data_IF_820695199956
#
_entry.id   IF_820695199956
#
_cell.length_a   1.000
_cell.length_b   1.000
_cell.length_c   1.000
_cell.angle_alpha   90.00
_cell.angle_beta   90.00
_cell.angle_gamma   90.00
#
_symmetry.space_group_name_H-M   'P 1'
#
loop_
_entity.id
_entity.type
_entity.pdbx_description
1 polymer ?
#
# COMPACT_ATOMS: atom_id res chain seq x y z
N UNK A 1 -40.75 1.52 -7.85
CA UNK A 1 -39.35 1.20 -7.93
C UNK A 1 -38.76 2.49 -8.61
N UNK A 2 -38.06 3.18 -7.92
CA UNK A 2 -37.46 4.44 -8.91
C UNK A 2 -36.12 3.97 -9.65
N UNK A 3 -36.49 4.35 -10.82
CA UNK A 3 -35.45 4.03 -12.21
C UNK A 3 -33.78 4.71 -11.69
N UNK A 4 -33.17 4.05 -11.36
CA UNK A 4 -31.60 4.23 -11.34
C UNK A 4 -31.56 5.24 -12.74
N UNK A 5 -31.51 6.40 -11.71
CA UNK A 5 -30.89 7.82 -13.00
C UNK A 5 -30.23 7.45 -13.92
N UNK A 6 -30.36 7.12 -15.47
CA UNK A 6 -29.61 6.76 -16.08
C UNK A 6 -28.29 7.46 -16.66
N UNK A 7 -28.05 8.59 -15.80
CA UNK A 7 -27.08 9.10 -15.45
C UNK A 7 -25.90 8.36 -14.48
N UNK A 8 -26.19 8.31 -13.37
CA UNK A 8 -25.42 6.75 -12.49
C UNK A 8 -24.82 6.19 -13.03
N UNK A 9 -26.03 5.45 -13.64
CA UNK A 9 -25.18 3.94 -14.97
C UNK A 9 -23.73 4.43 -15.66
N UNK A 10 -24.25 5.57 -16.01
CA UNK A 10 -22.98 6.00 -17.04
C UNK A 10 -21.37 6.45 -15.98
N UNK A 11 -21.89 7.30 -14.93
CA UNK A 11 -20.53 7.79 -14.06
C UNK A 11 -20.30 7.26 -13.31
N UNK A 12 -18.40 7.13 -13.53
CA UNK A 12 -17.15 6.42 -12.60
C UNK A 12 -16.73 7.37 -11.88
N UNK A 13 -17.14 6.56 -10.42
CA UNK A 13 -16.24 7.82 -9.44
C UNK A 13 -14.97 7.02 -9.39
N UNK A 14 -13.57 8.09 -8.99
CA UNK A 14 -12.69 7.91 -8.73
C UNK A 14 -12.31 8.38 -7.64
N UNK A 15 -12.10 7.80 -6.25
CA UNK A 15 -11.66 8.58 -5.19
C UNK A 15 -9.46 7.79 -5.03
N UNK A 16 -9.10 8.56 -5.68
CA UNK A 16 -7.43 8.48 -5.34
C UNK A 16 -6.99 8.41 -4.30
N UNK A 17 -6.21 7.48 -3.36
CA UNK A 17 -5.80 7.84 -2.06
C UNK A 17 -4.25 7.11 -2.54
N UNK A 18 -3.42 8.02 -0.87
CA UNK A 18 -2.09 7.09 -1.06
C UNK A 18 -1.85 5.67 -0.94
N UNK A 19 -2.52 4.99 -0.61
CA UNK A 19 -2.14 3.47 -0.47
C UNK A 19 -3.73 3.11 -1.34
N UNK A 20 -4.61 2.87 -1.40
CA UNK A 20 -5.60 2.83 -1.89
C UNK A 20 -6.40 3.64 -2.75
N UNK A 21 -6.92 2.62 -4.07
CA UNK A 21 -7.65 3.20 -5.30
C UNK A 21 -9.02 2.97 -5.12
N UNK A 22 -10.39 3.37 -4.93
CA UNK A 22 -11.33 3.36 -4.97
C UNK A 22 -11.60 3.73 -6.28
N UNK A 23 -12.34 2.73 -6.84
CA UNK A 23 -12.86 3.56 -8.06
C UNK A 23 -14.61 2.30 -8.76
N UNK A 24 -15.26 3.04 -9.39
CA UNK A 24 -16.73 1.84 -9.47
C UNK A 24 -17.23 2.91 -9.97
N UNK A 25 -18.94 2.52 -10.42
CA UNK A 25 -20.32 3.65 -11.08
C UNK A 25 -20.53 3.70 -9.82
N UNK A 26 -21.10 5.48 -10.24
CA UNK A 26 -22.32 5.97 -9.36
C UNK A 26 -23.33 5.03 -8.60
N UNK A 27 -23.93 3.89 -9.77
CA UNK A 27 -24.92 3.13 -9.15
C UNK A 27 -24.12 1.36 -8.51
N UNK A 28 -22.78 1.47 -8.29
CA UNK A 28 -22.18 0.57 -7.58
C UNK A 28 -22.48 0.52 -6.24
N UNK A 29 -22.90 -0.51 -5.23
CA UNK A 29 -22.98 -0.60 -3.66
C UNK A 29 -22.00 -0.30 -3.24
N UNK A 30 -20.31 -0.54 -3.71
CA UNK A 30 -19.34 -0.61 -2.75
C UNK A 30 -18.57 -0.06 -4.05
N UNK A 31 -17.45 0.47 -4.19
CA UNK A 31 -15.95 0.81 -5.33
C UNK A 31 -15.40 -0.41 -5.10
N UNK A 32 -14.69 -0.84 -6.09
CA UNK A 32 -13.46 -1.68 -6.13
C UNK A 32 -12.35 -0.67 -5.49
N UNK A 33 -11.37 -1.77 -4.72
CA UNK A 33 -10.29 -1.27 -4.17
C UNK A 33 -9.42 -2.31 -3.73
N UNK A 34 -8.01 -1.63 -4.91
CA UNK A 34 -6.71 -1.71 -5.16
C UNK A 34 -5.75 -1.21 -3.84
N UNK A 35 -4.56 -1.85 -3.76
CA UNK A 35 -3.48 -1.41 -3.94
C UNK A 35 -3.03 0.09 -5.26
N UNK A 36 -2.53 0.95 -4.68
CA UNK A 36 -2.26 2.26 -5.56
C UNK A 36 -1.09 2.33 -5.88
N UNK A 37 -0.61 1.32 -6.57
CA UNK A 37 0.82 1.03 -7.15
C UNK A 37 1.08 0.22 -8.26
N UNK A 38 2.14 0.74 -8.83
CA UNK A 38 2.32 -0.06 -9.80
C UNK A 38 3.72 -0.47 -10.22
N UNK A 39 4.13 -1.55 -10.90
CA UNK A 39 5.74 -1.95 -10.92
C UNK A 39 5.79 -2.09 -12.78
N UNK A 40 6.95 -1.36 -13.03
CA UNK A 40 7.45 -1.46 -13.98
C UNK A 40 9.05 -1.68 -14.30
N UNK A 41 9.43 -2.52 -15.37
CA UNK A 41 9.93 -3.48 -15.52
C UNK A 41 11.49 -2.08 -16.01
N UNK A 42 12.37 -2.51 -15.36
CA UNK A 42 13.93 -2.10 -15.78
C UNK A 42 14.48 -2.39 -17.00
N UNK A 43 14.81 -1.54 -17.88
CA UNK A 43 15.23 -1.64 -19.15
C UNK A 43 17.12 -2.45 -18.27
N UNK A 44 17.58 -3.42 -18.77
CA UNK A 44 18.71 -3.91 -18.39
C UNK A 44 20.00 -3.01 -19.28
N UNK A 45 20.47 -2.10 -18.58
CA UNK A 45 21.73 -1.65 -19.21
C UNK A 45 22.43 -2.26 -18.83
N UNK A 46 23.24 -2.96 -19.59
CA UNK A 46 24.69 -3.95 -19.86
C UNK A 46 25.57 -3.15 -18.78
N UNK A 47 25.82 -3.32 -17.26
CA UNK A 47 27.03 -2.54 -16.26
C UNK A 47 26.72 -1.44 -15.45
N UNK A 48 27.26 -2.36 -14.42
CA UNK A 48 26.87 -1.80 -12.50
C UNK A 48 25.71 -1.69 -12.10
N UNK A 49 25.19 -2.84 -10.95
CA UNK A 49 24.56 -2.71 -10.32
C UNK A 49 24.30 -1.87 -9.29
N UNK A 50 23.34 -0.59 -9.46
CA UNK A 50 23.07 0.11 -8.23
C UNK A 50 21.40 -0.19 -7.64
N UNK A 51 21.83 -1.66 -6.79
CA UNK A 51 21.00 -1.91 -6.28
C UNK A 51 19.72 -1.04 -5.16
N UNK A 52 18.92 -0.59 -6.00
CA UNK A 52 17.81 0.35 -5.51
C UNK A 52 17.03 -0.46 -4.92
N UNK A 53 16.98 -1.16 -4.05
CA UNK A 53 15.91 -1.74 -3.24
C UNK A 53 15.85 -0.29 -2.05
N UNK A 54 14.52 0.04 -2.56
CA UNK A 54 13.82 0.56 -1.65
C UNK A 54 12.82 0.01 -0.70
N UNK A 55 13.55 -1.40 -0.50
CA UNK A 55 12.98 -2.08 0.69
C UNK A 55 14.53 -2.52 1.99
N UNK A 56 15.18 -1.75 1.75
CA UNK A 56 15.87 -1.07 3.07
C UNK A 56 14.93 -1.21 4.37
N UNK A 57 14.67 -1.82 5.16
CA UNK A 57 14.39 -0.78 6.40
C UNK A 57 15.27 -0.01 6.59
N UNK A 58 15.08 1.38 6.41
CA UNK A 58 15.81 2.00 7.39
C UNK A 58 15.97 1.72 8.60
N UNK A 59 16.99 1.26 9.00
CA UNK A 59 17.12 1.80 10.40
C UNK A 59 17.04 3.32 10.25
N UNK A 60 16.20 3.91 10.74
CA UNK A 60 15.97 5.15 11.24
C UNK A 60 16.86 4.91 12.43
N UNK A 61 18.19 5.32 12.45
CA UNK A 61 18.71 5.45 14.06
C UNK A 61 17.68 6.71 13.98
N UNK A 62 16.37 6.34 14.68
CA UNK A 62 15.58 7.64 15.64
C UNK A 62 16.03 8.30 16.43
N UNK A 63 17.23 9.58 16.10
CA UNK A 63 17.00 10.36 17.62
C UNK A 63 16.05 10.83 17.80
N UNK A 64 15.09 10.11 17.96
CA UNK A 64 14.11 10.83 18.53
C UNK A 64 14.46 10.92 20.09
N UNK A 65 13.90 12.24 20.86
CA UNK A 65 14.18 12.03 22.38
C UNK A 65 13.21 10.94 22.70
N UNK A 66 13.66 9.46 23.11
CA UNK A 66 13.20 8.90 23.50
C UNK A 66 12.05 9.42 24.73
N UNK A 67 11.76 10.19 25.21
CA UNK A 67 10.78 10.96 26.03
C UNK A 67 9.08 10.96 25.05
N UNK A 68 9.39 11.29 23.57
CA UNK A 68 8.00 11.33 22.87
C UNK A 68 7.14 10.07 22.61
N UNK A 69 8.07 9.40 22.76
CA UNK A 69 7.31 7.38 22.23
C UNK A 69 6.98 7.41 23.56
N UNK A 70 8.05 7.10 24.56
CA UNK A 70 7.45 7.16 25.97
C UNK A 70 6.25 7.53 26.76
N UNK A 71 5.85 8.58 26.19
CA UNK A 71 5.17 9.81 26.59
C UNK A 71 3.38 9.38 26.23
N UNK A 72 3.11 9.20 24.64
CA UNK A 72 2.61 8.26 24.17
C UNK A 72 2.18 6.94 24.73
N UNK A 73 2.98 6.18 24.87
CA UNK A 73 2.80 4.69 25.37
C UNK A 73 2.09 4.76 26.71
N UNK A 74 2.77 5.72 27.88
CA UNK A 74 2.40 6.13 28.98
C UNK A 74 0.91 6.68 28.98
N UNK A 75 0.52 7.70 28.18
CA UNK A 75 -0.78 8.12 27.85
C UNK A 75 -2.00 7.12 27.61
N UNK A 76 -1.68 6.30 26.69
CA UNK A 76 -2.14 4.99 26.38
C UNK A 76 -2.57 3.79 27.02
N UNK A 77 -1.64 3.90 28.18
CA UNK A 77 -1.95 3.32 29.44
C UNK A 77 -2.36 4.08 30.82
N UNK A 78 -2.36 4.88 30.50
CA UNK A 78 -2.93 5.96 31.94
C UNK A 78 -4.71 6.24 31.34
N UNK A 79 -5.15 6.05 30.22
CA UNK A 79 -6.78 6.51 29.83
C UNK A 79 -7.40 5.39 30.67
N UNK A 80 -8.42 6.22 31.32
CA UNK A 80 -9.35 5.81 32.25
C UNK A 80 -10.38 4.95 31.23
N UNK A 81 -10.60 3.50 31.50
CA UNK A 81 -11.33 2.88 30.84
C UNK A 81 -12.50 3.60 30.75
N UNK A 82 -12.97 3.78 30.19
CA UNK A 82 -14.56 4.31 30.50
C UNK A 82 -15.75 3.14 30.61
N UNK A 83 -15.92 3.43 32.34
CA UNK A 83 -16.62 2.75 32.99
C UNK A 83 -17.57 1.93 32.24
N UNK A 84 -17.23 0.06 32.84
CA UNK A 84 -18.35 -0.78 33.33
C UNK A 84 -17.90 -1.91 33.54
N UNK A 85 -17.00 -2.23 34.15
CA UNK A 85 -16.38 -3.65 34.42
C UNK A 85 -15.90 -3.74 35.96
N UNK A 86 -16.88 -3.97 36.92
CA UNK A 86 -15.83 -4.25 38.00
C UNK A 86 -15.16 -5.30 38.06
N UNK A 87 -13.81 -5.46 38.39
CA UNK A 87 -12.83 -6.48 38.16
C UNK A 87 -12.04 -6.07 39.56
N UNK A 88 -11.89 -7.11 40.34
CA UNK A 88 -11.09 -6.60 41.78
C UNK A 88 -9.53 -6.20 41.57
N UNK A 89 -9.30 -4.62 42.26
CA UNK A 89 -8.14 -4.20 42.18
C UNK A 89 -7.17 -5.35 43.04
N UNK A 90 -6.16 -5.67 41.77
CA UNK A 90 -4.81 -6.43 42.02
C UNK A 90 -3.33 -5.86 40.91
N UNK A 91 -2.73 -5.22 42.22
CA UNK A 91 -1.88 -4.04 40.88
C UNK A 91 -0.93 -5.30 40.16
N UNK A 92 -1.18 -5.40 39.08
CA UNK A 92 -0.46 -5.93 38.01
C UNK A 92 1.50 -4.79 38.05
N UNK A 93 2.25 -5.68 38.67
CA UNK A 93 3.24 -4.76 38.80
C UNK A 93 4.11 -5.29 37.27
N UNK A 94 4.03 -4.12 36.70
CA UNK A 94 5.19 -4.24 35.28
C UNK A 94 6.45 -4.48 35.70
N UNK A 95 6.94 -5.64 35.96
CA UNK A 95 8.82 -5.81 35.80
C UNK A 95 9.04 -5.27 34.07
N UNK A 96 10.07 -4.85 34.33
CA UNK A 96 11.01 -4.69 33.21
C UNK A 96 11.60 -6.02 32.41
N UNK A 97 11.34 -6.02 31.06
CA UNK A 97 11.71 -7.17 30.26
C UNK A 97 13.12 -6.79 30.20
N UNK A 98 14.40 -7.55 31.05
CA UNK A 98 15.38 -7.86 30.88
C UNK A 98 15.11 -8.46 28.80
N UNK A 99 16.33 -7.73 28.50
CA UNK A 99 16.80 -7.88 27.31
C UNK A 99 15.97 -9.31 26.42
N UNK A 100 15.12 -9.14 25.50
CA UNK A 100 14.76 -10.16 24.85
C UNK A 100 16.06 -10.52 23.53
N UNK A 101 16.49 -11.70 24.92
CA UNK A 101 17.35 -12.56 24.18
C UNK A 101 16.37 -13.35 23.19
N UNK A 102 16.73 -13.63 21.87
CA UNK A 102 16.35 -13.96 21.35
C UNK A 102 15.53 -15.62 20.98
N UNK A 103 14.70 -15.47 22.08
CA UNK A 103 13.78 -16.96 22.22
C UNK A 103 12.55 -16.57 20.54
N UNK A 104 12.97 -17.65 19.80
CA UNK A 104 12.35 -17.97 18.63
C UNK A 104 11.03 -17.95 18.84
N UNK A 105 10.12 -17.60 18.67
CA UNK A 105 8.70 -17.78 19.02
C UNK A 105 8.35 -17.76 17.68
N UNK A 106 8.28 -18.67 16.87
CA UNK A 106 7.97 -19.53 15.82
C UNK A 106 6.18 -19.06 15.55
N UNK A 107 6.08 -17.63 14.97
CA UNK A 107 4.90 -17.32 14.46
C UNK A 107 5.58 -17.00 13.30
N UNK A 108 5.31 -18.35 12.16
CA UNK A 108 5.02 -18.30 11.09
C UNK A 108 5.91 -17.09 9.86
N UNK A 109 7.23 -17.55 10.50
CA UNK A 109 8.20 -17.21 9.64
C UNK A 109 8.20 -17.88 8.36
N UNK A 110 7.57 -18.98 7.89
CA UNK A 110 7.31 -20.08 6.88
C UNK A 110 5.76 -19.26 6.19
N UNK A 111 6.85 -18.49 5.11
CA UNK A 111 6.49 -17.90 3.11
C UNK A 111 6.66 -16.88 3.00
N UNK A 112 7.71 -15.29 3.99
CA UNK A 112 8.20 -14.87 2.77
C UNK A 112 10.00 -15.29 2.48
N UNK A 113 10.47 -16.04 2.57
CA UNK A 113 11.19 -16.45 1.97
C UNK A 113 11.16 -17.40 0.81
N UNK A 114 10.31 -17.55 -0.07
CA UNK A 114 10.64 -18.15 -1.33
C UNK A 114 9.79 -17.02 -2.55
N UNK A 115 10.80 -16.32 -2.55
CA UNK A 115 9.88 -15.02 -3.35
C UNK A 115 11.49 -15.89 -4.77
N UNK A 116 12.11 -16.67 -4.94
CA UNK A 116 13.05 -16.94 -6.27
C UNK A 116 11.78 -17.46 -6.86
N UNK A 117 10.59 -16.69 -7.61
CA UNK A 117 10.39 -16.82 -8.88
C UNK A 117 11.05 -16.06 -9.57
N UNK A 118 11.68 -17.03 -10.78
CA UNK A 118 11.77 -16.04 -12.02
C UNK A 118 10.45 -16.41 -12.66
N UNK A 119 9.29 -15.38 -12.10
CA UNK A 119 8.31 -15.36 -13.29
C UNK A 119 8.91 -14.48 -13.86
N UNK A 120 8.89 -15.22 -15.32
CA UNK A 120 8.84 -14.80 -16.73
C UNK A 120 8.51 -13.29 -16.48
N UNK A 121 8.83 -12.22 -17.32
CA UNK A 121 8.41 -11.26 -17.81
C UNK A 121 7.15 -10.69 -18.08
N UNK A 122 6.17 -10.52 -16.74
CA UNK A 122 4.69 -10.36 -16.93
C UNK A 122 4.29 -9.49 -18.15
N UNK A 123 4.87 -8.45 -18.62
CA UNK A 123 4.74 -7.02 -19.11
C UNK A 123 5.44 -5.93 -19.48
N UNK A 124 5.56 -4.89 -19.48
CA UNK A 124 6.46 -3.54 -19.30
C UNK A 124 6.24 -3.03 -17.96
N UNK A 125 4.66 -3.45 -17.28
CA UNK A 125 4.33 -3.06 -16.37
C UNK A 125 3.43 -4.27 -15.24
N UNK A 126 3.22 -3.76 -14.33
CA UNK A 126 2.40 -4.77 -13.51
C UNK A 126 1.25 -3.35 -12.35
N UNK A 127 0.03 -3.73 -12.03
CA UNK A 127 -0.47 -2.62 -11.32
C UNK A 127 -1.19 -3.65 -10.08
N UNK A 128 -1.90 -2.92 -8.97
CA UNK A 128 -2.00 -3.50 -7.68
C UNK A 128 -1.92 -4.67 -7.17
N UNK A 129 -2.35 -5.37 -6.97
CA UNK A 129 -2.18 -6.76 -6.11
C UNK A 129 -1.07 -7.42 -6.95
N UNK A 130 -0.76 -7.37 -8.63
CA UNK A 130 -0.25 -7.79 -9.19
C UNK A 130 1.42 -7.16 -8.83
N UNK A 131 1.30 -5.57 -8.87
CA UNK A 131 2.68 -5.10 -8.41
C UNK A 131 3.39 -5.19 -7.54
N UNK A 132 2.63 -5.52 -6.84
CA UNK A 132 3.01 -5.79 -5.48
C UNK A 132 3.45 -6.93 -5.04
N UNK A 133 2.94 -8.37 -5.62
CA UNK A 133 3.63 -9.49 -5.71
C UNK A 133 5.49 -9.60 -6.66
N UNK A 134 5.09 -8.42 -7.64
CA UNK A 134 6.87 -8.29 -7.67
C UNK A 134 7.84 -7.44 -6.97
N UNK A 135 7.18 -6.96 -5.65
CA UNK A 135 7.91 -6.49 -4.49
C UNK A 135 9.20 -7.36 -4.49
N UNK A 136 10.28 -7.13 -4.59
CA UNK A 136 11.86 -7.78 -4.42
C UNK A 136 12.23 -8.40 -5.78
N UNK A 137 11.44 -8.03 -6.85
CA UNK A 137 12.37 -8.68 -8.35
C UNK A 137 13.21 -7.93 -8.58
N UNK A 138 14.60 -8.00 -8.84
CA UNK A 138 15.15 -7.01 -9.35
C UNK A 138 15.34 -6.26 -10.67
N UNK A 139 14.51 -6.89 -11.88
CA UNK A 139 13.97 -6.57 -13.39
C UNK A 139 12.76 -5.51 -12.72
N UNK A 140 12.01 -5.12 -11.57
CA UNK A 140 11.15 -4.50 -11.17
C UNK A 140 10.88 -3.65 -10.64
N UNK A 141 10.86 -2.39 -10.51
CA UNK A 141 10.74 -0.92 -9.71
C UNK A 141 9.22 -0.91 -9.46
N UNK A 142 8.93 -1.03 -8.27
CA UNK A 142 7.85 -0.29 -7.50
C UNK A 142 7.37 1.31 -7.75
N UNK A 143 6.36 1.93 -7.60
CA UNK A 143 6.21 3.31 -7.69
C UNK A 143 4.54 3.48 -7.15
N UNK A 144 4.42 4.19 -6.26
CA UNK A 144 3.09 5.39 -5.75
C UNK A 144 3.16 6.62 -6.32
N UNK A 145 2.14 6.84 -6.92
CA UNK A 145 1.81 7.83 -7.90
C UNK A 145 1.71 8.94 -6.93
N UNK A 146 0.79 8.77 -6.20
CA UNK A 146 -0.10 9.58 -4.60
C UNK A 146 0.77 9.65 -3.58
N UNK A 147 1.40 10.18 -2.98
CA UNK A 147 1.67 10.22 -1.09
C UNK A 147 1.51 11.71 -0.47
N UNK A 148 0.78 11.22 0.80
CA UNK A 148 0.51 12.22 1.53
C UNK A 148 -0.86 12.99 1.23
N UNK A 149 -1.59 12.31 -0.06
CA UNK A 149 -2.56 12.59 -0.67
C UNK A 149 -1.96 13.67 -2.16
N UNK A 150 -0.95 14.08 -2.18
CA UNK A 150 -0.37 14.66 -3.17
C UNK A 150 0.11 13.55 -4.64
N UNK A 151 0.11 14.71 -5.88
CA UNK A 151 1.31 13.66 -6.68
C UNK A 151 2.68 13.50 -5.89
N UNK A 152 4.05 12.41 -6.45
CA UNK A 152 4.71 12.43 -5.78
C UNK A 152 6.11 13.40 -6.41
N UNK A 153 5.92 13.93 -5.70
CA UNK A 153 6.87 15.68 -5.77
C UNK A 153 8.45 15.37 -6.18
N UNK A 154 9.31 14.37 -5.37
CA UNK A 154 10.78 14.33 -6.08
C UNK A 154 10.40 13.41 -7.50
N UNK A 155 9.40 13.05 -8.38
CA UNK A 155 9.00 12.27 -9.38
C UNK A 155 8.87 13.12 -10.44
N UNK A 156 9.69 12.89 -11.88
CA UNK A 156 8.77 13.48 -12.92
C UNK A 156 7.09 13.47 -13.28
N UNK A 157 7.10 14.60 -13.19
CA UNK A 157 5.39 14.19 -13.04
C UNK A 157 4.85 14.03 -14.76
N UNK A 158 5.36 14.12 -15.50
CA UNK A 158 4.87 13.04 -16.70
C UNK A 158 5.05 11.53 -16.91
N UNK A 159 6.24 11.21 -15.98
CA UNK A 159 5.96 9.74 -15.59
C UNK A 159 4.96 8.83 -14.82
N UNK A 160 4.41 10.36 -13.03
CA UNK A 160 3.81 9.95 -12.33
C UNK A 160 2.10 10.34 -13.04
N UNK A 161 1.88 10.89 -14.18
CA UNK A 161 0.62 11.17 -14.47
C UNK A 161 0.56 9.81 -15.81
N UNK A 162 1.28 9.26 -16.41
CA UNK A 162 1.61 7.77 -17.31
C UNK A 162 1.07 6.52 -16.52
N UNK A 163 1.48 6.58 -15.04
CA UNK A 163 1.51 5.80 -13.99
C UNK A 163 0.00 5.92 -13.85
N UNK A 164 -0.66 7.23 -13.45
CA UNK A 164 -1.87 7.37 -13.22
C UNK A 164 -3.11 6.61 -14.10
N UNK A 165 -2.31 6.92 -15.32
CA UNK A 165 -3.79 6.62 -16.60
C UNK A 165 -3.15 4.92 -16.97
N UNK A 166 -2.04 4.58 -16.56
CA UNK A 166 -2.03 2.88 -16.91
C UNK A 166 -2.84 2.60 -15.61
N UNK A 167 -2.69 2.48 -14.61
CA UNK A 167 -3.34 2.40 -13.37
C UNK A 167 -4.88 2.44 -13.56
N UNK A 168 -5.49 3.91 -13.66
CA UNK A 168 -6.93 3.82 -13.84
C UNK A 168 -7.33 2.75 -15.14
N UNK A 169 -6.53 3.13 -16.43
CA UNK A 169 -6.82 2.21 -17.30
C UNK A 169 -7.48 1.10 -17.27
N UNK A 170 -6.55 -0.02 -16.85
CA UNK A 170 -6.19 -1.23 -16.14
C UNK A 170 -7.32 -1.11 -15.34
N UNK A 171 -7.59 -0.30 -13.83
CA UNK A 171 -9.14 -0.77 -13.48
C UNK A 171 -9.56 -0.61 -14.10
N UNK A 172 -10.56 0.02 -15.32
CA UNK A 172 -11.71 0.56 -15.59
C UNK A 172 -11.92 -0.55 -17.24
N UNK A 173 -10.71 -0.92 -17.61
CA UNK A 173 -10.82 -2.24 -18.67
C UNK A 173 -11.46 -3.27 -17.69
N UNK A 174 -10.17 -3.82 -17.02
CA UNK A 174 -10.68 -5.14 -16.18
C UNK A 174 -11.71 -5.34 -15.06
N UNK A 175 -12.24 -4.19 -14.44
CA UNK A 175 -12.80 -4.40 -13.03
C UNK A 175 -14.27 -3.09 -13.34
N UNK A 176 -14.11 -2.39 -14.02
CA UNK A 176 -15.80 -1.46 -14.37
C UNK A 176 -16.19 -1.95 -15.72
N UNK A 177 -16.16 -2.70 -16.61
CA UNK A 177 -16.99 -3.54 -17.60
C UNK A 177 -17.05 -2.50 -18.32
N UNK A 178 -15.84 -1.66 -18.86
CA UNK A 178 -15.81 -0.46 -19.99
C UNK A 178 -15.11 -0.74 -20.87
N UNK A 179 -15.82 -1.50 -22.38
CA UNK A 179 -15.22 -1.61 -23.37
C UNK A 179 -15.35 -0.53 -24.00
N UNK A 180 -14.00 0.27 -23.55
CA UNK A 180 -13.34 1.43 -24.22
C UNK A 180 -13.38 0.95 -25.71
N UNK A 181 -14.48 1.47 -26.70
CA UNK A 181 -14.50 2.03 -27.39
C UNK A 181 -13.94 3.70 -27.73
N UNK A 182 -12.40 4.09 -27.82
CA UNK A 182 -12.03 4.94 -27.69
C UNK A 182 -12.11 6.30 -26.83
N UNK A 183 -11.54 6.88 -25.85
CA UNK A 183 -11.74 8.02 -25.41
C UNK A 183 -10.64 8.41 -24.76
N UNK A 184 -9.40 8.92 -25.78
CA UNK A 184 -8.33 9.88 -25.30
C UNK A 184 -8.63 10.65 -26.75
N UNK A 185 -8.52 12.04 -26.67
CA UNK A 185 -8.79 13.36 -27.17
C UNK A 185 -8.09 13.14 -28.00
#
# INVERSE_FOLDING_TARGET
MKTPCVAAERTVIVEPGSYYLKIGRAVDPQPKKFPHCIARRLKKHSSEASSLLFCGKPMLQMSCPDKSLSSTISELFNLPASEELYVEESALQLQPVDDCSPFTNSCDQSNLANMNGHTSPIGEFAVFDEALRLCGNPDYQLFWPIRHGFLQQDANYSAVIQDLEDMWTTALEKHVSYSFRYIFI
#
